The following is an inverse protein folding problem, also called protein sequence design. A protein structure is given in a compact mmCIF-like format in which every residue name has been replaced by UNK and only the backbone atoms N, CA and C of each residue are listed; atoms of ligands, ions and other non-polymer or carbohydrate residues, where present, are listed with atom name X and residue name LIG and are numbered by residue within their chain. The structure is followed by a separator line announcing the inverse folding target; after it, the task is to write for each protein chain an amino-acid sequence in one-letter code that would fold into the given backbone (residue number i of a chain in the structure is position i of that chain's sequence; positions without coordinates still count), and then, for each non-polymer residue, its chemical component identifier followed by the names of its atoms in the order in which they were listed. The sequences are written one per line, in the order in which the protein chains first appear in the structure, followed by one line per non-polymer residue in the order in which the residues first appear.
data_IF_349860248632
#
_entry.id   IF_349860248632
#
_cell.length_a   1.000
_cell.length_b   1.000
_cell.length_c   1.000
_cell.angle_alpha   90.00
_cell.angle_beta   90.00
_cell.angle_gamma   90.00
#
_symmetry.space_group_name_H-M   'P 1'
#
loop_
_entity.id
_entity.type
_entity.pdbx_description
1 polymer ?
#
# COMPACT_ATOMS: atom_id res chain seq x y z
N UNK A 1 22.64 15.18 -24.98
CA UNK A 1 21.28 14.80 -24.44
C UNK A 1 20.03 16.18 -25.16
N UNK A 2 18.68 15.99 -25.75
CA UNK A 2 18.17 17.34 -25.99
C UNK A 2 17.46 16.87 -24.83
N UNK A 3 16.97 18.65 -24.76
CA UNK A 3 16.32 18.82 -23.46
C UNK A 3 14.68 19.48 -24.36
N UNK A 4 13.80 19.10 -23.65
CA UNK A 4 12.33 19.06 -24.35
C UNK A 4 11.50 20.20 -23.02
N UNK A 5 10.81 21.04 -23.41
CA UNK A 5 10.33 21.58 -22.26
C UNK A 5 8.26 21.57 -22.09
N UNK A 6 7.64 21.33 -21.17
CA UNK A 6 6.37 21.92 -22.13
C UNK A 6 5.63 23.04 -20.87
N UNK A 7 4.56 23.12 -20.88
CA UNK A 7 4.25 24.51 -20.11
C UNK A 7 2.93 24.16 -19.81
N UNK A 8 2.69 24.79 -18.84
CA UNK A 8 1.56 24.39 -17.95
C UNK A 8 1.17 25.57 -17.46
N UNK A 9 -0.66 25.64 -17.39
CA UNK A 9 -1.22 26.78 -17.20
C UNK A 9 -2.11 26.42 -15.83
N UNK A 10 -2.25 27.34 -14.92
CA UNK A 10 -2.72 27.54 -14.02
C UNK A 10 -3.61 28.03 -13.39
N UNK A 11 -5.22 27.58 -13.41
CA UNK A 11 -6.40 28.43 -12.45
C UNK A 11 -6.05 29.28 -11.54
N UNK A 12 -6.26 30.64 -10.82
CA UNK A 12 -6.11 30.99 -9.71
C UNK A 12 -7.55 30.85 -9.18
N UNK A 13 -8.78 30.56 -9.95
CA UNK A 13 -10.30 30.60 -9.21
C UNK A 13 -10.21 28.97 -9.40
N UNK A 14 -9.15 27.62 -9.24
CA UNK A 14 -9.69 26.66 -8.63
C UNK A 14 -8.77 26.25 -8.04
N UNK A 15 -8.89 25.77 -6.48
CA UNK A 15 -8.54 25.85 -5.36
C UNK A 15 -6.96 24.78 -5.64
N UNK A 16 -7.47 23.63 -6.51
CA UNK A 16 -5.88 22.74 -6.47
C UNK A 16 -5.12 23.17 -7.21
N UNK A 17 -5.50 23.88 -8.35
CA UNK A 17 -4.10 24.33 -9.41
C UNK A 17 -3.82 25.47 -8.30
N UNK A 18 -4.26 26.62 -7.81
CA UNK A 18 -3.93 27.72 -6.87
C UNK A 18 -2.73 27.16 -6.35
N UNK A 19 -3.19 25.91 -5.50
CA UNK A 19 -2.47 25.23 -4.43
C UNK A 19 -0.90 24.58 -4.65
N UNK A 20 -1.51 23.85 -6.49
CA UNK A 20 -0.06 23.23 -6.94
C UNK A 20 0.83 24.20 -7.18
N UNK A 21 0.40 25.71 -8.06
CA UNK A 21 1.04 26.63 -8.20
C UNK A 21 1.99 27.42 -7.00
N UNK A 22 1.51 27.05 -5.98
CA UNK A 22 1.99 28.12 -5.22
C UNK A 22 2.87 27.11 -4.44
N UNK A 23 3.09 25.87 -4.48
CA UNK A 23 4.22 24.98 -4.13
C UNK A 23 5.44 24.76 -5.12
N UNK A 24 4.76 24.92 -6.57
CA UNK A 24 5.95 24.72 -7.52
C UNK A 24 6.52 26.25 -7.69
N UNK A 25 5.62 27.12 -7.43
CA UNK A 25 6.39 28.72 -7.89
C UNK A 25 7.60 28.70 -6.44
N UNK A 26 7.72 27.82 -5.46
CA UNK A 26 7.86 28.31 -4.33
C UNK A 26 9.68 27.17 -4.61
N UNK A 27 9.73 26.16 -5.25
CA UNK A 27 10.90 25.44 -5.67
C UNK A 27 11.73 26.16 -6.67
N UNK A 28 12.83 26.24 -6.22
CA UNK A 28 14.21 26.06 -6.91
C UNK A 28 14.45 25.45 -8.43
N UNK A 29 14.05 23.83 -8.09
CA UNK A 29 14.56 23.11 -9.02
C UNK A 29 12.82 22.80 -9.69
N UNK A 30 12.24 23.44 -10.25
CA UNK A 30 10.78 23.05 -10.60
C UNK A 30 10.89 21.33 -11.60
N UNK A 31 11.22 21.39 -12.15
CA UNK A 31 11.08 19.94 -12.78
C UNK A 31 12.03 18.64 -12.42
N UNK A 32 12.72 19.05 -11.66
CA UNK A 32 13.03 17.70 -10.72
C UNK A 32 12.35 17.53 -9.56
N UNK A 33 11.17 18.71 -9.05
CA UNK A 33 10.69 18.20 -8.18
C UNK A 33 9.32 17.62 -8.75
N UNK A 34 9.37 18.21 -10.38
CA UNK A 34 7.72 17.12 -11.15
C UNK A 34 8.25 16.15 -11.24
N UNK A 35 9.25 15.88 -11.85
CA UNK A 35 9.59 14.52 -12.08
C UNK A 35 9.60 13.01 -10.83
N UNK A 36 9.91 13.60 -9.68
CA UNK A 36 9.94 13.24 -8.38
C UNK A 36 7.72 12.95 -7.74
N UNK A 37 7.69 13.99 -7.86
CA UNK A 37 6.06 14.36 -7.42
C UNK A 37 5.49 12.81 -8.65
N UNK A 38 5.62 12.81 -9.85
CA UNK A 38 4.99 12.25 -10.97
C UNK A 38 5.40 10.73 -10.87
N UNK A 39 6.30 10.60 -10.36
CA UNK A 39 6.82 9.27 -10.34
C UNK A 39 6.75 8.81 -8.98
N UNK A 40 6.79 9.22 -8.04
CA UNK A 40 6.10 8.56 -6.57
C UNK A 40 4.38 8.10 -6.73
N UNK A 41 3.48 9.08 -7.61
CA UNK A 41 2.16 9.57 -7.73
C UNK A 41 1.87 8.04 -8.58
N UNK A 42 2.86 7.44 -9.47
CA UNK A 42 2.89 6.37 -10.27
C UNK A 42 2.94 5.48 -9.85
N UNK A 43 4.11 5.41 -9.30
CA UNK A 43 4.50 4.51 -8.15
C UNK A 43 3.44 3.78 -6.88
N UNK A 44 2.89 4.85 -6.49
CA UNK A 44 1.88 5.11 -4.89
C UNK A 44 0.53 4.05 -5.92
N UNK A 45 0.09 4.30 -7.13
CA UNK A 45 -1.11 3.67 -8.00
C UNK A 45 -0.51 2.38 -8.58
N UNK A 46 0.30 2.26 -8.60
CA UNK A 46 0.91 0.75 -9.12
C UNK A 46 1.34 -0.35 -7.93
N UNK A 47 1.91 1.01 -7.16
CA UNK A 47 1.21 -0.41 -5.38
C UNK A 47 0.07 -0.01 -5.29
N UNK A 48 -0.91 -0.64 -6.06
CA UNK A 48 -2.15 -0.83 -5.88
C UNK A 48 -1.61 -1.77 -4.59
N UNK A 49 -2.36 -1.51 -3.28
CA UNK A 49 -2.38 -1.93 -2.29
C UNK A 49 -2.00 -3.58 -2.11
N UNK A 50 -1.11 -3.93 -1.91
CA UNK A 50 -0.59 -5.23 -2.37
C UNK A 50 -0.84 -6.52 -1.03
N UNK A 51 -2.33 -6.67 -1.27
CA UNK A 51 -2.92 -7.12 -0.34
C UNK A 51 -2.51 -8.57 0.57
N UNK A 52 -1.46 -9.20 -1.22
CA UNK A 52 -0.72 -10.43 -0.72
C UNK A 52 0.87 -9.88 0.03
N UNK A 53 0.91 -9.30 0.05
CA UNK A 53 2.25 -8.36 0.82
C UNK A 53 1.59 -8.58 1.77
N UNK A 54 0.44 -7.94 2.76
CA UNK A 54 -0.02 -7.85 3.92
C UNK A 54 -0.26 -9.12 4.49
N UNK A 55 -1.30 -10.28 3.85
CA UNK A 55 -1.23 -11.36 4.14
C UNK A 55 -0.05 -12.49 4.44
N UNK A 56 0.97 -11.50 3.57
CA UNK A 56 2.60 -12.53 3.94
C UNK A 56 2.93 -12.20 5.06
N UNK A 57 2.83 -11.40 5.21
CA UNK A 57 3.86 -10.47 6.39
C UNK A 57 2.57 -10.76 7.75
N UNK A 58 1.49 -11.20 7.71
CA UNK A 58 0.74 -12.00 9.05
C UNK A 58 1.20 -13.07 9.11
N UNK A 59 0.92 -14.05 7.85
CA UNK A 59 1.12 -15.15 7.87
C UNK A 59 2.70 -15.22 8.63
N UNK A 60 3.67 -15.05 8.37
CA UNK A 60 4.88 -14.90 9.27
C UNK A 60 5.05 -14.39 10.54
N UNK A 61 4.14 -13.51 10.89
CA UNK A 61 3.81 -12.81 12.46
C UNK A 61 3.45 -14.27 12.99
N UNK A 62 2.50 -15.05 12.61
CA UNK A 62 1.43 -15.75 13.18
C UNK A 62 2.10 -16.76 13.11
N UNK A 63 3.73 -17.28 11.94
CA UNK A 63 4.34 -18.60 12.11
C UNK A 63 5.26 -18.02 13.19
N UNK A 64 5.64 -17.26 13.36
CA UNK A 64 7.21 -16.69 14.02
C UNK A 64 6.67 -16.53 15.60
N UNK A 65 5.51 -16.42 15.88
CA UNK A 65 4.36 -16.35 17.32
C UNK A 65 4.11 -17.79 17.56
N UNK A 66 4.54 -18.77 17.08
CA UNK A 66 4.08 -20.46 17.19
C UNK A 66 2.20 -20.70 17.16
N UNK A 67 1.98 -20.11 15.65
CA UNK A 67 1.01 -20.30 15.45
C UNK A 67 0.08 -20.14 15.88
N UNK A 68 -1.52 -20.03 15.53
CA UNK A 68 -2.54 -19.99 16.25
C UNK A 68 -3.00 -21.48 16.84
N UNK A 69 -3.02 -21.74 17.94
CA UNK A 69 -3.98 -22.77 18.25
C UNK A 69 -5.53 -22.44 18.23
N UNK A 70 -6.02 -23.40 17.74
CA UNK A 70 -7.04 -23.57 17.34
C UNK A 70 -7.81 -24.64 18.02
N UNK A 71 -8.64 -24.51 19.25
CA UNK A 71 -9.04 -25.35 20.28
C UNK A 71 -10.48 -25.87 19.43
N UNK A 72 -10.20 -27.72 19.26
CA UNK A 72 -11.35 -28.42 18.67
C UNK A 72 -12.27 -28.60 19.99
N UNK A 73 -13.15 -27.75 19.99
CA UNK A 73 -14.28 -27.84 21.11
C UNK A 73 -14.87 -28.73 20.33
N UNK A 74 -14.75 -29.87 19.73
CA UNK A 74 -15.80 -30.87 19.12
C UNK A 74 -15.06 -32.79 19.34
N UNK A 75 -14.96 -33.41 20.63
CA UNK A 75 -15.54 -34.71 20.65
C UNK A 75 -13.55 -35.13 20.93
N UNK A 76 -13.98 -35.82 21.93
CA UNK A 76 -13.56 -37.01 22.29
C UNK A 76 -12.09 -37.96 21.70
N UNK A 77 -10.82 -37.74 22.92
CA UNK A 77 -9.86 -38.73 22.91
C UNK A 77 -8.85 -38.61 21.68
N UNK A 78 -8.14 -37.78 21.16
CA UNK A 78 -6.82 -38.06 21.11
C UNK A 78 -6.18 -36.12 21.10
N UNK A 79 -6.03 -35.79 21.89
CA UNK A 79 -5.35 -33.82 21.70
C UNK A 79 -4.24 -34.17 21.12
N UNK A 80 -3.89 -34.12 19.92
CA UNK A 80 -2.60 -33.68 18.85
C UNK A 80 -3.21 -32.29 18.20
N UNK A 81 -2.62 -31.24 19.07
CA UNK A 81 -2.47 -29.35 18.65
C UNK A 81 -2.12 -29.61 17.32
N UNK A 82 -2.86 -29.52 16.52
CA UNK A 82 -2.47 -29.60 14.78
C UNK A 82 -2.38 -28.13 14.92
N UNK A 83 -1.35 -27.01 14.60
CA UNK A 83 -1.17 -26.25 14.23
C UNK A 83 -1.65 -25.86 12.88
N UNK A 84 -2.72 -26.11 12.63
CA UNK A 84 -3.00 -25.55 10.91
C UNK A 84 -3.85 -24.25 11.34
N UNK A 85 -3.29 -23.11 10.58
CA UNK A 85 -4.31 -22.25 9.88
C UNK A 85 -5.27 -22.22 9.18
N UNK A 86 -6.60 -22.22 9.44
CA UNK A 86 -7.81 -22.25 8.28
C UNK A 86 -6.82 -21.31 7.39
N UNK A 87 -7.29 -21.87 6.33
CA UNK A 87 -6.59 -21.06 4.50
C UNK A 87 -7.96 -19.48 4.65
N UNK A 88 -8.42 -19.64 5.38
CA UNK A 88 -9.84 -19.07 5.06
C UNK A 88 -9.65 -17.47 5.94
N UNK A 89 -9.04 -17.88 7.02
CA UNK A 89 -8.55 -16.51 8.03
C UNK A 89 -8.24 -15.59 7.22
N UNK A 90 -7.18 -15.95 6.03
CA UNK A 90 -6.78 -14.40 5.45
C UNK A 90 -8.33 -13.66 4.84
N UNK A 91 -9.78 -14.53 4.07
CA UNK A 91 -10.85 -13.79 3.38
C UNK A 91 -10.90 -12.54 4.49
N UNK A 92 -10.63 -12.14 5.52
CA UNK A 92 -11.30 -10.95 5.74
C UNK A 92 -10.66 -9.77 4.96
N UNK A 93 -9.69 -10.38 4.81
CA UNK A 93 -8.77 -9.02 3.99
C UNK A 93 -9.49 -8.90 2.22
N UNK A 94 -9.80 -9.57 1.91
CA UNK A 94 -10.68 -9.31 0.51
C UNK A 94 -11.62 -8.01 0.17
N UNK A 95 -12.10 -7.63 1.62
CA UNK A 95 -12.88 -6.83 1.91
C UNK A 95 -12.26 -4.99 2.66
N UNK A 96 -10.69 -5.05 1.99
CA UNK A 96 -10.15 -4.13 2.43
C UNK A 96 -10.03 -3.64 0.65
#
# INVERSE_FOLDING_TARGET
MATKRINLSFSMNREDDLKVYRILSEQKYKTDYVIKAVLSYIEERDKDFDKEIVKQAVKEAIAECGGITIENKGKENDSCVQHELPDDIFNMFNNL
#
